data_IF_325542941022
#
_entry.id   IF_325542941022
#
_cell.length_a   1.000
_cell.length_b   1.000
_cell.length_c   1.000
_cell.angle_alpha   90.00
_cell.angle_beta   90.00
_cell.angle_gamma   90.00
#
_symmetry.space_group_name_H-M   'P 1'
#
loop_
_entity.id
_entity.type
_entity.pdbx_description
1 polymer ?
#
# COMPACT_ATOMS: atom_id res chain seq x y z
N UNK A 1 -32.41 19.85 -28.43
CA UNK A 1 -31.68 19.01 -28.35
C UNK A 1 -31.29 18.61 -26.89
N UNK A 2 -32.30 17.57 -26.21
CA UNK A 2 -32.10 17.23 -25.04
C UNK A 2 -31.20 16.30 -24.74
N UNK A 3 -29.98 16.33 -24.15
CA UNK A 3 -28.92 15.35 -23.75
C UNK A 3 -30.03 14.97 -22.91
N UNK A 4 -29.81 13.18 -23.31
CA UNK A 4 -30.14 12.21 -21.87
C UNK A 4 -28.70 11.63 -21.51
N UNK A 5 -28.99 12.44 -20.22
CA UNK A 5 -27.85 11.46 -19.23
C UNK A 5 -28.71 9.91 -19.04
N UNK A 6 -27.54 9.22 -19.44
CA UNK A 6 -27.63 7.80 -19.47
C UNK A 6 -27.55 7.41 -18.05
N UNK A 7 -28.32 6.74 -17.22
CA UNK A 7 -27.94 6.41 -16.05
C UNK A 7 -27.20 5.16 -15.88
N UNK A 8 -25.59 5.40 -14.58
CA UNK A 8 -24.96 4.22 -15.04
C UNK A 8 -25.45 3.20 -14.38
N UNK A 9 -26.55 2.50 -14.84
CA UNK A 9 -27.35 1.21 -13.89
C UNK A 9 -27.92 0.21 -15.23
N UNK A 10 -27.08 0.51 -16.04
CA UNK A 10 -26.98 -0.86 -17.45
C UNK A 10 -26.19 -2.00 -16.81
N UNK A 11 -26.34 -2.93 -17.22
CA UNK A 11 -25.60 -4.28 -17.59
C UNK A 11 -24.60 -4.25 -18.14
N UNK A 12 -23.62 -4.13 -16.83
CA UNK A 12 -21.75 -4.42 -18.03
C UNK A 12 -22.04 -5.41 -19.26
N UNK A 13 -21.08 -5.01 -20.22
CA UNK A 13 -21.26 -6.18 -21.39
C UNK A 13 -19.88 -6.53 -21.59
N UNK A 14 -19.65 -7.50 -22.03
CA UNK A 14 -18.18 -7.63 -22.18
C UNK A 14 -18.64 -8.22 -23.56
N UNK A 15 -17.74 -8.15 -25.19
CA UNK A 15 -17.63 -9.05 -25.92
C UNK A 15 -16.41 -9.71 -26.10
N UNK A 16 -16.48 -11.30 -26.33
CA UNK A 16 -15.76 -12.24 -26.36
C UNK A 16 -15.71 -12.78 -28.39
N UNK A 17 -14.41 -13.47 -28.33
CA UNK A 17 -14.19 -13.96 -29.36
C UNK A 17 -14.94 -15.49 -29.55
N UNK A 18 -15.84 -16.30 -29.74
CA UNK A 18 -16.43 -17.74 -29.46
C UNK A 18 -15.78 -18.48 -30.63
N UNK A 19 -15.84 -18.02 -31.95
CA UNK A 19 -14.80 -19.08 -32.80
C UNK A 19 -13.65 -18.51 -33.49
N UNK A 20 -12.84 -18.25 -33.51
CA UNK A 20 -11.77 -17.84 -34.44
C UNK A 20 -11.19 -18.54 -35.47
N UNK A 21 -11.43 -18.30 -36.74
CA UNK A 21 -10.15 -18.30 -38.02
C UNK A 21 -9.68 -17.75 -38.13
N UNK A 22 -8.60 -18.04 -39.05
CA UNK A 22 -7.01 -17.16 -38.93
C UNK A 22 -7.41 -15.76 -39.85
N UNK A 23 -7.77 -14.69 -38.28
CA UNK A 23 -7.47 -13.50 -38.31
C UNK A 23 -6.62 -13.02 -38.65
N UNK A 24 -6.23 -12.08 -39.63
CA UNK A 24 -5.02 -11.40 -39.92
C UNK A 24 -4.51 -10.29 -38.85
N UNK A 25 -5.48 -10.17 -37.90
CA UNK A 25 -5.51 -9.00 -36.47
C UNK A 25 -4.79 -9.87 -35.52
N UNK A 26 -4.52 -11.01 -35.52
CA UNK A 26 -4.54 -12.05 -34.57
C UNK A 26 -5.23 -12.61 -33.68
N UNK A 27 -6.68 -12.58 -33.82
CA UNK A 27 -7.58 -12.53 -32.62
C UNK A 27 -7.94 -14.32 -32.67
N UNK A 28 -7.90 -14.50 -31.44
CA UNK A 28 -7.81 -16.01 -30.60
C UNK A 28 -9.00 -16.06 -30.02
N UNK A 29 -9.57 -17.71 -29.91
CA UNK A 29 -10.66 -17.54 -29.15
C UNK A 29 -10.31 -17.76 -27.84
N UNK A 30 -11.60 -17.07 -27.23
CA UNK A 30 -11.65 -16.43 -26.04
C UNK A 30 -11.02 -15.10 -25.48
N UNK A 31 -10.33 -14.50 -26.74
CA UNK A 31 -10.31 -13.18 -26.83
C UNK A 31 -11.48 -12.02 -26.54
N UNK A 32 -10.73 -11.30 -25.12
CA UNK A 32 -11.57 -10.09 -24.69
C UNK A 32 -11.68 -8.95 -24.85
N UNK A 33 -12.93 -7.70 -25.52
CA UNK A 33 -12.72 -6.76 -25.52
C UNK A 33 -13.53 -6.18 -24.41
N UNK A 34 -13.17 -5.11 -23.87
CA UNK A 34 -13.76 -4.25 -22.77
C UNK A 34 -14.75 -3.37 -23.19
N UNK A 35 -15.78 -3.21 -23.20
CA UNK A 35 -16.86 -2.27 -23.57
C UNK A 35 -16.89 -1.05 -22.15
N UNK A 36 -16.43 0.34 -22.04
CA UNK A 36 -16.75 1.28 -21.68
C UNK A 36 -17.13 2.31 -22.69
N UNK A 37 -18.77 1.97 -22.46
CA UNK A 37 -19.40 2.73 -23.05
C UNK A 37 -19.41 4.23 -23.57
N UNK A 38 -19.14 4.91 -24.22
CA UNK A 38 -19.02 4.31 -25.90
C UNK A 38 -18.33 3.50 -26.63
N UNK A 39 -17.15 3.57 -25.64
CA UNK A 39 -15.99 2.82 -26.02
C UNK A 39 -15.78 1.79 -26.12
N UNK A 40 -15.44 0.93 -27.05
CA UNK A 40 -14.95 -0.72 -27.38
C UNK A 40 -13.34 -0.52 -27.14
N UNK A 41 -12.48 -1.51 -26.49
CA UNK A 41 -11.26 -1.44 -26.74
C UNK A 41 -11.00 -2.91 -26.94
N UNK A 42 -9.59 -3.37 -27.66
CA UNK A 42 -9.33 -4.65 -27.95
C UNK A 42 -8.45 -5.46 -27.13
N UNK A 43 -8.36 -6.92 -27.39
CA UNK A 43 -7.83 -7.44 -26.23
C UNK A 43 -5.98 -6.97 -25.75
N UNK A 44 -5.56 -7.33 -25.08
CA UNK A 44 -4.47 -6.64 -24.82
C UNK A 44 -3.22 -6.99 -25.45
N UNK A 45 -2.80 -5.95 -26.40
CA UNK A 45 -1.34 -6.31 -27.70
C UNK A 45 -2.10 -6.47 -28.77
N UNK A 46 -3.48 -6.80 -29.20
CA UNK A 46 -3.70 -6.87 -30.23
C UNK A 46 -4.47 -5.39 -31.04
N UNK A 47 -4.09 -5.41 -32.19
CA UNK A 47 -4.76 -4.06 -32.94
C UNK A 47 -6.35 -4.01 -32.82
N UNK A 48 -7.04 -2.89 -33.01
CA UNK A 48 -8.40 -2.37 -33.24
C UNK A 48 -9.01 -3.05 -34.61
N UNK A 49 -9.86 -3.82 -34.83
CA UNK A 49 -10.64 -4.21 -36.26
C UNK A 49 -11.62 -3.17 -35.91
N UNK A 50 -12.16 -2.16 -36.73
CA UNK A 50 -13.14 -1.06 -37.24
C UNK A 50 -14.31 -1.89 -37.83
N UNK A 51 -13.88 -3.37 -38.63
CA UNK A 51 -14.89 -3.70 -38.82
C UNK A 51 -15.85 -4.57 -37.76
N UNK A 52 -14.96 -4.89 -37.30
CA UNK A 52 -15.53 -5.73 -36.08
C UNK A 52 -16.01 -4.22 -34.88
N UNK A 53 -15.26 -3.53 -34.89
CA UNK A 53 -15.80 -2.52 -33.85
C UNK A 53 -17.74 -1.53 -34.24
N UNK A 54 -17.39 -1.46 -35.68
CA UNK A 54 -18.84 -1.35 -36.78
C UNK A 54 -19.95 -2.13 -35.61
N UNK A 55 -19.47 -3.75 -36.15
CA UNK A 55 -20.48 -4.29 -35.62
C UNK A 55 -20.98 -4.77 -33.83
N UNK A 56 -19.73 -4.02 -33.58
CA UNK A 56 -20.07 -4.48 -32.23
C UNK A 56 -20.82 -2.95 -31.53
N UNK A 57 -20.60 -2.57 -32.21
CA UNK A 57 -21.61 -1.21 -32.07
C UNK A 57 -22.87 -1.14 -32.45
N UNK A 58 -23.38 -1.53 -33.86
CA UNK A 58 -24.84 -1.98 -33.97
C UNK A 58 -25.29 -3.48 -33.37
N UNK A 59 -24.74 -4.10 -32.73
CA UNK A 59 -24.88 -4.99 -31.73
C UNK A 59 -25.20 -4.58 -30.62
N UNK A 60 -24.80 -4.05 -30.05
CA UNK A 60 -25.03 -3.13 -28.63
C UNK A 60 -26.13 -2.04 -28.34
N UNK A 61 -26.10 -1.30 -29.82
CA UNK A 61 -27.38 -0.22 -30.46
C UNK A 61 -28.82 -1.47 -30.38
N UNK A 62 -28.89 -2.85 -30.33
CA UNK A 62 -29.55 -3.53 -30.18
C UNK A 62 -29.52 -4.50 -29.19
N UNK A 63 -28.83 -4.38 -27.98
CA UNK A 63 -28.83 -5.25 -26.93
C UNK A 63 -29.75 -5.08 -26.41
N UNK A 64 -30.72 -6.06 -25.92
CA UNK A 64 -32.13 -6.00 -25.26
C UNK A 64 -31.51 -7.17 -23.98
N UNK A 65 -31.61 -6.91 -22.61
CA UNK A 65 -31.71 -7.53 -21.46
C UNK A 65 -32.47 -8.94 -21.50
N UNK A 66 -33.89 -8.92 -22.00
CA UNK A 66 -34.02 -10.38 -22.79
C UNK A 66 -34.30 -11.29 -23.36
N UNK A 67 -33.27 -10.87 -24.45
CA UNK A 67 -32.97 -11.76 -25.61
C UNK A 67 -31.18 -11.40 -25.64
N UNK A 68 -30.57 -12.20 -24.73
CA UNK A 68 -29.04 -11.91 -24.65
C UNK A 68 -27.96 -11.93 -25.65
N UNK A 69 -28.20 -12.83 -26.80
CA UNK A 69 -28.08 -13.68 -27.91
C UNK A 69 -27.44 -12.67 -29.27
N UNK A 70 -26.95 -11.46 -28.87
CA UNK A 70 -26.30 -10.72 -29.57
C UNK A 70 -25.14 -11.56 -30.34
N UNK A 71 -24.92 -12.29 -30.92
CA UNK A 71 -23.93 -13.17 -31.68
C UNK A 71 -23.91 -12.42 -33.27
N UNK A 72 -22.53 -12.11 -33.48
CA UNK A 72 -22.38 -11.52 -35.22
C UNK A 72 -20.73 -12.37 -35.27
N UNK A 73 -20.77 -12.28 -36.95
CA UNK A 73 -19.43 -12.78 -37.64
C UNK A 73 -18.86 -11.44 -38.31
N UNK A 74 -17.51 -11.39 -38.43
CA UNK A 74 -16.82 -10.23 -39.13
C UNK A 74 -17.29 -10.05 -40.58
N UNK A 75 -17.64 -9.06 -41.07
CA UNK A 75 -18.20 -9.63 -42.46
C UNK A 75 -16.95 -9.65 -43.75
N UNK A 76 -15.88 -9.91 -43.20
CA UNK A 76 -14.63 -10.06 -44.13
C UNK A 76 -14.38 -11.28 -44.36
N UNK A 77 -14.40 -11.93 -43.14
CA UNK A 77 -13.84 -13.24 -43.34
C UNK A 77 -14.56 -14.74 -43.45
N UNK A 78 -14.80 -14.35 -44.92
CA UNK A 78 -15.31 -15.36 -45.63
C UNK A 78 -15.09 -16.70 -45.61
N UNK A 79 -13.85 -17.25 -45.74
CA UNK A 79 -12.88 -18.39 -45.20
C UNK A 79 -12.83 -18.66 -44.08
N UNK A 80 -12.92 -17.57 -42.75
CA UNK A 80 -12.24 -17.70 -41.71
C UNK A 80 -13.21 -17.20 -40.04
N UNK A 81 -14.39 -17.45 -40.22
CA UNK A 81 -15.20 -16.78 -39.44
C UNK A 81 -14.86 -16.64 -38.10
N UNK A 82 -14.59 -15.16 -37.85
CA UNK A 82 -14.17 -14.56 -36.27
C UNK A 82 -15.89 -14.59 -35.69
N UNK A 83 -16.12 -15.12 -35.04
CA UNK A 83 -17.72 -14.62 -34.23
C UNK A 83 -17.41 -14.22 -33.05
N UNK A 84 -17.95 -13.39 -32.58
CA UNK A 84 -18.11 -12.63 -31.38
C UNK A 84 -19.78 -12.50 -30.79
N UNK A 85 -19.39 -12.69 -29.96
CA UNK A 85 -20.89 -12.55 -28.52
C UNK A 85 -20.51 -11.70 -27.61
N UNK A 86 -21.76 -10.63 -27.44
CA UNK A 86 -21.89 -10.01 -26.57
C UNK A 86 -22.17 -11.21 -24.99
N UNK A 87 -21.62 -11.12 -24.20
CA UNK A 87 -22.01 -11.35 -22.46
C UNK A 87 -22.67 -10.12 -21.69
N UNK A 88 -23.19 -10.49 -20.57
CA UNK A 88 -23.15 -9.91 -19.50
C UNK A 88 -21.81 -10.29 -18.63
N UNK A 89 -21.21 -8.86 -18.92
CA UNK A 89 -19.66 -8.85 -18.02
C UNK A 89 -20.26 -9.94 -16.40
N UNK A 90 -19.89 -10.56 -16.02
CA UNK A 90 -19.65 -11.34 -14.77
C UNK A 90 -19.86 -10.35 -13.68
N UNK A 91 -20.79 -10.32 -12.88
CA UNK A 91 -21.62 -9.06 -11.81
C UNK A 91 -19.58 -8.85 -11.15
N UNK A 92 -19.73 -7.43 -11.01
CA UNK A 92 -18.35 -6.95 -10.62
C UNK A 92 -17.24 -8.06 -10.01
N UNK A 93 -17.82 -8.31 -8.97
CA UNK A 93 -17.62 -9.85 -8.37
C UNK A 93 -15.97 -10.47 -8.89
N UNK A 94 -16.18 -11.06 -10.36
CA UNK A 94 -15.55 -11.63 -10.89
C UNK A 94 -13.84 -11.12 -11.22
N UNK A 95 -14.06 -9.66 -11.38
CA UNK A 95 -13.02 -8.67 -12.22
C UNK A 95 -12.27 -8.16 -10.64
N UNK A 96 -13.23 -8.11 -9.51
CA UNK A 96 -12.24 -7.80 -8.24
C UNK A 96 -11.67 -8.89 -7.97
N UNK A 97 -12.06 -10.24 -8.29
CA UNK A 97 -11.19 -11.68 -7.95
C UNK A 97 -10.13 -11.58 -8.52
N UNK A 98 -10.23 -10.98 -9.85
CA UNK A 98 -8.81 -11.29 -10.34
C UNK A 98 -7.84 -10.24 -9.88
N UNK A 99 -8.51 -8.84 -9.31
CA UNK A 99 -7.24 -8.20 -8.76
C UNK A 99 -6.79 -8.26 -7.29
N UNK A 100 -7.80 -8.92 -6.35
CA UNK A 100 -7.91 -9.10 -5.62
C UNK A 100 -6.74 -10.60 -5.35
N UNK A 101 -6.61 -11.13 -5.95
CA UNK A 101 -5.97 -12.34 -6.62
C UNK A 101 -3.99 -11.74 -6.45
N UNK A 102 -3.91 -10.67 -7.36
CA UNK A 102 -3.10 -10.16 -7.96
C UNK A 102 -2.94 -9.16 -6.70
N UNK A 103 -3.62 -8.40 -5.89
CA UNK A 103 -2.99 -7.93 -4.61
C UNK A 103 -2.64 -8.72 -3.56
N UNK A 104 -2.79 -10.00 -3.24
CA UNK A 104 -2.30 -11.02 -2.93
C UNK A 104 -0.58 -10.96 -3.02
N UNK A 105 0.15 -10.36 -4.20
CA UNK A 105 1.67 -10.40 -4.70
C UNK A 105 2.03 -9.02 -3.44
N UNK A 106 1.25 -8.25 -3.29
CA UNK A 106 2.22 -6.84 -2.74
C UNK A 106 1.87 -7.29 -0.87
N UNK A 107 2.90 -6.90 -0.02
CA UNK A 107 3.68 -7.62 1.29
C UNK A 107 1.95 -6.51 2.42
N UNK A 108 1.43 -5.45 1.88
CA UNK A 108 0.62 -4.47 2.48
C UNK A 108 -0.93 -5.78 2.56
N UNK A 109 -1.56 -6.18 1.74
CA UNK A 109 -2.45 -6.82 1.40
C UNK A 109 -2.45 -8.30 1.75
N UNK A 110 -0.81 -9.02 1.96
CA UNK A 110 -1.02 -9.99 2.51
C UNK A 110 -1.19 -10.10 3.96
N UNK A 111 -1.38 -9.03 4.59
CA UNK A 111 -1.77 -8.93 5.82
C UNK A 111 -3.50 -9.12 6.21
N UNK A 112 -4.51 -9.23 4.90
CA UNK A 112 -5.42 -9.11 4.77
C UNK A 112 -6.36 -10.68 4.42
N UNK A 113 -7.25 -10.87 4.62
CA UNK A 113 -7.90 -12.29 4.51
C UNK A 113 -8.78 -12.29 3.11
N UNK A 114 -9.50 -12.94 3.06
CA UNK A 114 -9.97 -12.95 1.42
C UNK A 114 -10.91 -12.36 1.18
N UNK A 115 -11.77 -12.02 2.21
CA UNK A 115 -12.81 -11.25 2.35
C UNK A 115 -12.53 -9.63 2.64
N UNK A 116 -12.09 -8.93 3.06
CA UNK A 116 -11.31 -8.31 3.10
C UNK A 116 -10.43 -7.76 1.55
N UNK A 117 -9.66 -8.18 0.60
CA UNK A 117 -8.89 -8.41 0.13
C UNK A 117 -10.17 -8.07 -1.38
N UNK A 118 -11.31 -8.98 -1.26
CA UNK A 118 -12.48 -8.39 -2.50
C UNK A 118 -12.99 -7.39 -2.08
N UNK A 119 -13.39 -7.09 -0.91
CA UNK A 119 -13.67 -5.54 -0.89
C UNK A 119 -12.91 -4.18 -0.78
N UNK A 120 -11.79 -4.57 -0.63
CA UNK A 120 -10.81 -3.40 -1.13
C UNK A 120 -10.42 -3.48 -2.56
N UNK A 121 -10.12 -4.54 -3.18
CA UNK A 121 -10.19 -4.76 -4.66
C UNK A 121 -11.48 -3.78 -5.34
N UNK A 122 -12.54 -3.57 -4.96
CA UNK A 122 -13.60 -2.67 -5.35
C UNK A 122 -13.03 -1.02 -5.43
N UNK A 123 -12.50 -0.75 -4.13
CA UNK A 123 -12.01 0.23 -4.40
C UNK A 123 -10.53 1.09 -5.23
N UNK A 124 -10.10 0.51 -5.16
CA UNK A 124 -8.44 0.30 -5.99
C UNK A 124 -8.84 0.89 -7.49
N UNK A 125 -7.91 1.82 -8.07
CA UNK A 125 -8.05 2.64 -8.89
C UNK A 125 -6.61 2.50 -9.99
N UNK A 126 -6.25 2.32 -11.06
CA UNK A 126 -5.15 2.11 -11.24
C UNK A 126 -4.93 3.79 -11.95
N UNK A 127 -3.84 3.96 -11.70
CA UNK A 127 -3.15 5.82 -12.26
C UNK A 127 -1.86 5.69 -12.80
N UNK A 128 -1.84 5.96 -13.67
CA UNK A 128 -0.79 6.15 -14.67
C UNK A 128 0.20 7.52 -14.90
N UNK A 129 1.16 7.75 -14.60
CA UNK A 129 1.80 8.77 -15.03
C UNK A 129 3.06 8.96 -15.72
N UNK A 130 3.49 9.81 -16.89
CA UNK A 130 4.45 9.80 -17.23
C UNK A 130 5.93 10.07 -16.17
N UNK A 131 7.01 10.31 -16.59
CA UNK A 131 8.05 10.91 -15.85
C UNK A 131 7.94 12.57 -16.11
N UNK A 132 8.40 12.41 -15.05
CA UNK A 132 8.53 14.34 -14.35
C UNK A 132 7.12 14.95 -14.23
N UNK A 133 6.20 13.49 -14.24
CA UNK A 133 4.78 14.20 -13.80
C UNK A 133 4.73 14.79 -12.24
N UNK A 134 4.08 15.27 -11.56
CA UNK A 134 3.89 15.17 -10.10
C UNK A 134 2.54 14.78 -9.73
N UNK A 135 2.56 13.99 -8.72
CA UNK A 135 1.19 12.90 -8.08
C UNK A 135 0.66 13.72 -7.18
N UNK A 136 1.35 14.76 -6.31
CA UNK A 136 0.90 15.28 -5.08
C UNK A 136 1.54 16.66 -4.70
N UNK A 137 1.48 17.60 -4.63
CA UNK A 137 2.02 18.75 -4.06
C UNK A 137 1.92 18.87 -2.79
N UNK A 138 2.70 19.46 -2.06
CA UNK A 138 2.48 20.83 -0.78
C UNK A 138 1.03 21.21 -0.83
N UNK A 139 0.11 21.10 0.24
CA UNK A 139 -0.92 21.72 0.66
C UNK A 139 -1.94 21.13 0.24
N UNK A 140 -1.57 19.84 -0.56
CA UNK A 140 -3.08 19.47 -1.18
C UNK A 140 -4.16 18.73 -0.09
N UNK A 141 -5.32 18.51 0.13
CA UNK A 141 -5.84 18.05 0.94
C UNK A 141 -5.52 16.80 1.23
N UNK A 142 -5.04 15.76 0.55
CA UNK A 142 -4.39 14.19 0.63
C UNK A 142 -5.43 13.59 0.79
N UNK A 143 -6.16 13.04 -0.46
CA UNK A 143 -7.70 12.43 -0.77
C UNK A 143 -7.19 11.23 -0.75
N UNK A 144 -6.10 10.68 -1.48
CA UNK A 144 -5.72 9.14 -1.62
C UNK A 144 -4.38 9.10 -0.98
N UNK A 145 -4.42 7.20 -1.02
CA UNK A 145 -3.50 6.68 -0.43
C UNK A 145 -2.70 5.87 -1.76
N UNK A 146 -1.34 5.88 -2.30
CA UNK A 146 -0.85 5.07 -3.31
C UNK A 146 0.01 3.82 -3.00
N UNK A 147 0.08 2.92 -3.79
CA UNK A 147 1.28 2.04 -3.77
C UNK A 147 1.41 2.03 -4.95
N UNK A 148 2.82 1.85 -5.33
CA UNK A 148 3.83 1.55 -6.28
C UNK A 148 3.09 0.19 -6.82
N UNK A 149 2.84 0.19 -8.06
CA UNK A 149 2.62 -1.07 -9.05
C UNK A 149 3.73 -1.19 -9.53
N UNK A 150 4.45 -0.32 -10.59
CA UNK A 150 5.56 -0.17 -11.54
C UNK A 150 5.98 1.23 -11.42
N UNK A 151 7.28 1.36 -11.62
CA UNK A 151 8.36 2.40 -12.08
C UNK A 151 8.31 3.43 -10.48
N UNK A 152 8.62 4.15 -10.29
CA UNK A 152 9.30 4.67 -9.10
C UNK A 152 8.81 6.41 -9.14
N UNK A 153 9.13 6.90 -7.71
CA UNK A 153 8.17 8.52 -7.21
C UNK A 153 9.78 8.76 -6.57
N UNK A 154 10.24 10.29 -6.68
CA UNK A 154 10.56 10.90 -5.62
C UNK A 154 9.83 12.18 -4.81
N UNK A 155 10.19 11.66 -3.52
CA UNK A 155 9.39 12.37 -2.57
C UNK A 155 10.40 13.66 -2.30
N UNK A 156 10.11 15.03 -1.77
CA UNK A 156 10.62 16.78 -1.64
C UNK A 156 10.04 16.85 -0.89
N UNK A 157 10.52 17.64 0.05
CA UNK A 157 9.88 18.31 1.17
C UNK A 157 10.68 19.65 0.77
N UNK A 158 9.89 20.85 1.35
CA UNK A 158 10.23 22.08 1.14
C UNK A 158 11.70 22.57 2.81
N UNK A 159 12.61 23.05 2.08
CA UNK A 159 13.74 23.63 2.91
C UNK A 159 12.86 24.20 4.31
N UNK A 160 13.19 24.03 5.28
CA UNK A 160 12.90 25.10 6.37
C UNK A 160 13.88 26.36 6.38
N UNK A 161 14.64 26.99 5.60
CA UNK A 161 15.77 27.58 5.28
C UNK A 161 15.78 28.97 4.45
N UNK A 162 15.11 27.50 3.35
CA UNK A 162 15.35 28.39 1.74
C UNK A 162 13.70 28.29 1.47
N UNK A 163 13.19 29.30 0.91
CA UNK A 163 11.75 29.47 0.52
C UNK A 163 11.36 29.20 -0.71
N UNK A 164 12.30 28.63 -1.87
CA UNK A 164 11.79 28.12 -2.84
C UNK A 164 12.56 27.13 -3.04
N UNK A 165 13.34 26.36 -1.96
CA UNK A 165 14.10 25.07 -2.27
C UNK A 165 13.28 24.09 -1.87
N UNK A 166 13.71 22.69 -2.82
CA UNK A 166 13.11 21.53 -2.14
C UNK A 166 13.97 20.36 -2.33
N UNK A 167 13.99 19.82 -1.15
CA UNK A 167 15.21 18.54 -1.08
C UNK A 167 14.51 17.22 -1.29
N UNK A 168 14.96 16.75 -1.96
CA UNK A 168 14.76 15.13 -2.21
C UNK A 168 14.93 14.20 -1.12
N UNK A 169 13.79 13.90 -0.33
CA UNK A 169 14.10 12.86 1.10
C UNK A 169 14.46 11.99 0.43
N UNK A 170 14.04 11.13 -0.65
CA UNK A 170 13.69 9.83 -0.73
C UNK A 170 13.08 9.23 -2.30
N UNK A 171 13.51 8.13 -2.65
CA UNK A 171 13.20 7.62 -4.07
C UNK A 171 12.16 6.45 -3.67
N UNK A 172 10.95 6.06 -3.98
CA UNK A 172 10.24 4.88 -3.53
C UNK A 172 10.20 4.53 -4.81
N UNK A 173 10.05 2.86 -4.80
CA UNK A 173 9.94 1.97 -6.10
C UNK A 173 8.68 0.86 -5.09
N UNK A 174 8.48 -0.32 -6.49
CA UNK A 174 7.33 -0.94 -6.08
C UNK A 174 7.17 -1.71 -4.79
N UNK A 175 6.00 -1.90 -4.58
CA UNK A 175 5.41 -2.29 -3.22
C UNK A 175 5.43 -1.06 -2.13
N UNK A 176 6.11 -0.32 -2.08
CA UNK A 176 6.22 1.32 -1.24
C UNK A 176 5.09 1.89 -1.70
N UNK A 177 4.63 2.60 -0.39
CA UNK A 177 3.50 3.49 -0.21
C UNK A 177 3.73 4.85 -0.06
N UNK A 178 2.81 5.77 -0.62
CA UNK A 178 3.00 6.96 -0.24
C UNK A 178 1.30 8.00 0.14
N UNK A 179 1.08 8.89 0.77
CA UNK A 179 -0.06 9.56 0.64
C UNK A 179 -0.66 9.06 1.97
N UNK A 180 -0.15 8.33 2.75
CA UNK A 180 -1.07 7.88 3.89
C UNK A 180 -1.04 8.84 4.96
N UNK A 181 0.33 9.31 5.25
CA UNK A 181 0.43 10.62 6.09
C UNK A 181 -0.66 11.74 6.64
N UNK A 182 -1.34 12.11 5.01
CA UNK A 182 -2.87 13.23 5.10
C UNK A 182 -4.09 13.10 5.22
N UNK A 183 -3.63 11.07 5.13
CA UNK A 183 -4.89 10.25 5.31
C UNK A 183 -5.61 9.88 7.37
N UNK A 184 -4.22 9.67 7.59
CA UNK A 184 -3.93 9.51 8.85
C UNK A 184 -3.68 10.66 9.79
N UNK A 185 -3.20 11.60 9.53
CA UNK A 185 -2.75 12.70 10.65
C UNK A 185 -4.22 13.62 10.07
N UNK A 186 -5.14 13.39 8.94
CA UNK A 186 -6.08 15.02 8.78
C UNK A 186 -5.33 16.38 8.19
N UNK A 187 -4.26 15.95 7.92
CA UNK A 187 -3.38 17.61 7.42
C UNK A 187 -3.54 17.22 5.88
N UNK A 188 -2.98 18.61 5.82
CA UNK A 188 -2.87 18.38 4.25
C UNK A 188 -1.31 17.95 3.93
N UNK A 189 -1.02 17.37 2.88
CA UNK A 189 0.18 17.17 1.97
C UNK A 189 1.43 17.97 2.49
N UNK A 190 2.17 17.43 3.23
CA UNK A 190 3.30 18.12 3.31
C UNK A 190 4.35 18.16 2.88
N UNK A 191 4.77 16.93 1.85
CA UNK A 191 5.48 16.59 0.61
C UNK A 191 4.75 16.52 -0.59
N UNK A 192 5.89 16.93 -1.54
CA UNK A 192 6.01 16.94 -3.14
C UNK A 192 5.90 15.62 -3.64
N UNK A 193 5.53 14.59 -4.28
CA UNK A 193 5.59 13.78 -5.15
C UNK A 193 5.30 13.50 -6.63
N UNK A 194 6.80 13.45 -6.70
CA UNK A 194 7.11 13.18 -8.57
C UNK A 194 6.99 12.23 -8.98
N UNK A 195 6.67 11.78 -10.11
CA UNK A 195 7.25 10.15 -10.80
C UNK A 195 8.73 10.50 -11.36
N UNK A 196 9.96 9.75 -11.06
CA UNK A 196 10.73 9.74 -11.20
C UNK A 196 11.15 8.70 -12.59
N UNK A 197 10.18 7.59 -12.77
CA UNK A 197 9.77 7.06 -14.09
C UNK A 197 8.42 7.25 -14.45
N UNK A 198 8.29 6.17 -15.82
CA UNK A 198 6.85 6.36 -16.15
C UNK A 198 6.12 4.88 -15.22
N UNK A 199 5.48 5.59 -13.92
CA UNK A 199 5.09 5.45 -13.34
C UNK A 199 3.50 4.56 -13.04
N UNK A 200 3.26 3.42 -12.67
CA UNK A 200 1.23 3.04 -12.16
C UNK A 200 1.68 2.51 -11.06
N UNK A 201 0.17 3.43 -10.12
CA UNK A 201 -0.26 3.68 -9.19
C UNK A 201 -1.23 2.83 -8.63
N UNK A 202 -1.65 1.42 -7.94
CA UNK A 202 -2.53 1.71 -7.36
C UNK A 202 -3.34 2.65 -6.66
N UNK A 203 -4.66 3.31 -6.40
CA UNK A 203 -4.92 4.64 -5.75
C UNK A 203 -6.32 3.82 -5.20
N UNK A 204 -6.49 4.35 -3.92
CA UNK A 204 -7.28 3.92 -2.63
C UNK A 204 -7.93 5.53 -2.37
N UNK A 205 -9.00 5.56 -2.52
CA UNK A 205 -9.42 7.09 -1.91
C UNK A 205 -9.76 7.31 -0.30
N UNK A 206 -9.65 8.20 0.00
CA UNK A 206 -9.96 8.37 1.70
C UNK A 206 -10.62 7.73 2.08
N UNK A 207 -11.83 7.38 1.92
CA UNK A 207 -13.10 6.81 2.56
C UNK A 207 -12.68 5.30 2.42
N UNK A 208 -12.25 4.73 1.56
CA UNK A 208 -11.52 3.09 0.94
C UNK A 208 -10.24 2.76 1.94
N UNK A 209 -9.81 3.56 1.91
CA UNK A 209 -8.36 3.98 3.50
C UNK A 209 -8.77 3.42 4.57
N UNK A 210 -9.54 4.67 4.93
CA UNK A 210 -10.25 4.58 6.63
C UNK A 210 -10.87 3.12 6.42
N UNK A 211 -11.57 2.79 5.67
CA UNK A 211 -12.37 1.41 5.72
C UNK A 211 -11.44 0.67 6.12
N UNK A 212 -10.32 0.28 5.08
CA UNK A 212 -9.56 -0.68 4.78
C UNK A 212 -8.29 -0.37 6.36
N UNK A 213 -8.50 0.29 7.24
CA UNK A 213 -7.89 0.45 8.83
C UNK A 213 -8.65 0.03 9.68
N UNK A 214 -10.41 0.31 9.84
CA UNK A 214 -10.99 -0.14 10.91
C UNK A 214 -11.32 -1.17 10.71
N UNK A 215 -11.40 -2.13 9.50
CA UNK A 215 -12.09 -3.36 9.32
C UNK A 215 -10.88 -3.95 9.65
N UNK A 216 -9.54 -3.73 9.37
CA UNK A 216 -8.38 -4.73 9.52
C UNK A 216 -7.44 -4.36 10.56
N UNK A 217 -7.34 -5.07 11.90
CA UNK A 217 -6.16 -4.36 12.81
C UNK A 217 -4.94 -5.01 12.64
N UNK A 218 -4.63 -5.57 11.92
CA UNK A 218 -3.38 -6.11 10.76
C UNK A 218 -2.68 -4.68 10.39
N UNK A 219 -3.48 -4.53 9.02
CA UNK A 219 -3.15 -3.25 8.33
C UNK A 219 -2.79 -1.84 9.26
N UNK A 220 -3.84 -1.79 10.41
CA UNK A 220 -4.23 -0.55 10.83
C UNK A 220 -2.75 -0.64 11.91
N UNK A 221 -1.96 -1.80 12.38
CA UNK A 221 -0.75 -1.97 13.23
C UNK A 221 0.55 -1.50 12.04
N UNK A 222 0.15 -2.00 11.06
CA UNK A 222 1.45 -2.01 9.84
C UNK A 222 1.30 0.14 9.79
N UNK A 223 0.36 0.51 9.56
CA UNK A 223 0.65 1.83 9.46
C UNK A 223 0.87 2.34 10.62
N UNK A 224 0.15 1.89 12.11
CA UNK A 224 1.23 2.94 13.18
C UNK A 224 2.63 2.75 13.30
N UNK A 225 3.11 1.32 12.91
CA UNK A 225 4.40 0.94 12.68
C UNK A 225 5.30 1.83 11.57
N UNK A 226 4.71 2.38 10.31
CA UNK A 226 5.22 3.16 9.49
C UNK A 226 5.35 4.38 9.70
N UNK A 227 4.14 4.92 10.61
CA UNK A 227 4.17 5.91 10.84
C UNK A 227 5.41 6.60 12.02
N UNK A 228 5.53 5.27 12.58
CA UNK A 228 6.61 5.56 13.88
C UNK A 228 8.31 5.92 13.04
N UNK A 229 8.02 4.81 12.41
CA UNK A 229 9.42 4.86 11.30
C UNK A 229 9.56 6.10 10.65
N UNK A 230 8.44 7.11 9.76
CA UNK A 230 8.84 8.18 9.74
C UNK A 230 8.61 9.33 10.23
N UNK A 231 8.46 9.56 11.61
CA UNK A 231 8.72 10.40 12.45
C UNK A 231 10.02 10.51 12.71
N UNK A 232 10.57 9.24 12.62
CA UNK A 232 12.17 8.88 13.41
C UNK A 232 13.26 9.60 11.83
N UNK A 233 12.86 9.10 10.63
CA UNK A 233 13.82 9.37 9.44
C UNK A 233 13.47 10.95 8.84
N UNK A 234 12.74 11.60 9.84
CA UNK A 234 12.37 13.11 9.48
C UNK A 234 13.26 13.87 10.49
N UNK A 235 13.68 13.17 11.80
CA UNK A 235 14.31 13.77 12.80
C UNK A 235 15.93 13.53 12.31
N UNK A 236 16.45 12.98 11.48
CA UNK A 236 17.61 11.94 11.43
C UNK A 236 18.12 12.69 10.30
N UNK A 237 17.91 13.64 9.41
CA UNK A 237 18.38 14.86 8.77
C UNK A 237 19.12 15.68 9.09
N UNK A 238 19.77 15.43 10.38
CA UNK A 238 20.47 15.94 11.31
C UNK A 238 21.82 14.86 11.10
N UNK A 239 22.11 13.42 11.08
CA UNK A 239 23.19 12.64 11.26
C UNK A 239 23.27 11.57 10.30
N UNK A 240 24.25 12.04 9.10
CA UNK A 240 24.88 11.06 8.65
C UNK A 240 25.35 9.54 9.31
N UNK A 241 24.95 8.57 8.58
CA UNK A 241 25.43 7.46 8.37
C UNK A 241 24.62 6.30 8.43
N UNK A 242 25.14 5.56 7.08
CA UNK A 242 24.13 4.00 6.98
C UNK A 242 23.89 2.89 7.81
N UNK A 243 22.50 2.71 7.12
CA UNK A 243 22.04 1.80 8.65
C UNK A 243 21.60 0.54 7.37
N UNK A 244 21.15 -0.47 7.71
CA UNK A 244 20.61 -1.74 6.77
C UNK A 244 19.45 -1.87 7.82
N UNK A 245 18.31 -1.66 7.04
CA UNK A 245 16.72 -2.71 6.95
C UNK A 245 16.04 -3.01 8.50
N UNK A 246 16.25 -1.46 9.33
CA UNK A 246 16.10 -1.67 10.29
C UNK A 246 15.06 -0.32 11.44
N UNK A 247 14.42 -1.05 11.95
CA UNK A 247 12.84 -0.32 12.71
C UNK A 247 13.43 0.97 13.50
N UNK A 248 13.10 2.74 13.26
CA UNK A 248 13.86 3.40 14.29
C UNK A 248 12.90 4.42 14.26
N UNK A 249 13.33 5.21 15.58
CA UNK A 249 12.59 6.23 16.40
C UNK A 249 12.97 7.44 16.97
N UNK A 250 12.56 8.13 18.06
CA UNK A 250 12.42 9.03 19.20
C UNK A 250 11.93 8.52 20.01
N UNK A 251 12.17 8.10 20.98
CA UNK A 251 11.35 8.27 23.05
C UNK A 251 10.85 9.03 23.14
N UNK A 252 10.57 10.43 22.67
CA UNK A 252 9.79 11.40 22.67
C UNK A 252 8.43 11.22 22.01
N UNK A 253 8.78 10.71 21.17
CA UNK A 253 7.79 10.30 20.10
C UNK A 253 6.59 8.97 20.54
N UNK A 254 7.20 7.67 20.89
CA UNK A 254 7.00 6.75 21.21
C UNK A 254 7.94 5.91 22.14
N UNK A 255 7.25 6.24 23.65
CA UNK A 255 7.97 5.39 24.60
C UNK A 255 8.65 4.12 24.19
N UNK A 256 9.32 3.61 25.22
CA UNK A 256 10.17 2.22 25.41
C UNK A 256 9.12 1.07 25.21
N UNK A 257 8.03 1.00 26.33
CA UNK A 257 7.15 0.64 26.28
C UNK A 257 6.20 0.00 25.52
N UNK A 258 6.23 1.32 24.53
CA UNK A 258 5.14 1.03 23.26
C UNK A 258 5.79 0.35 22.44
N UNK A 259 7.05 0.41 22.26
CA UNK A 259 8.04 0.50 21.11
C UNK A 259 8.45 -1.61 21.44
N UNK A 260 8.33 -1.69 22.53
CA UNK A 260 8.61 -3.12 23.43
C UNK A 260 7.27 -4.07 23.18
N UNK A 261 6.06 -3.35 23.31
CA UNK A 261 5.01 -3.59 23.18
C UNK A 261 4.63 -4.08 21.20
N UNK A 262 5.20 -3.44 20.46
CA UNK A 262 5.40 -3.59 18.89
C UNK A 262 5.68 -4.92 18.37
N UNK A 263 7.42 -4.56 18.85
CA UNK A 263 8.00 -5.88 19.19
C UNK A 263 7.86 -6.92 19.10
N UNK A 264 7.23 -7.11 20.42
CA UNK A 264 6.47 -8.36 21.35
C UNK A 264 4.97 -8.92 20.17
N UNK A 265 4.07 -7.63 19.43
CA UNK A 265 2.90 -8.16 19.21
C UNK A 265 3.67 -8.43 17.59
N UNK A 266 4.46 -8.37 17.07
CA UNK A 266 5.43 -8.29 15.61
C UNK A 266 6.25 -10.02 15.38
N UNK A 267 6.39 -10.38 16.80
CA UNK A 267 7.28 -11.68 17.09
C UNK A 267 8.96 -11.35 16.86
N UNK A 268 9.21 -9.56 16.57
CA UNK A 268 10.18 -9.61 16.35
C UNK A 268 11.83 -10.25 17.04
N UNK A 269 13.12 -10.38 16.00
CA UNK A 269 13.79 -10.62 16.51
C UNK A 269 15.09 -9.85 15.76
N UNK A 270 15.86 -9.11 17.02
CA UNK A 270 16.73 -8.10 16.82
C UNK A 270 17.87 -7.61 17.97
N UNK A 271 18.30 -7.05 18.14
CA UNK A 271 18.95 -5.77 18.62
C UNK A 271 18.13 -4.03 18.82
N UNK A 272 17.45 -3.96 19.71
CA UNK A 272 17.37 -2.40 19.91
C UNK A 272 18.18 -2.11 20.71
N UNK A 273 19.38 -1.11 19.61
CA UNK A 273 19.97 0.47 20.50
C UNK A 273 19.69 1.25 20.60
N UNK A 274 19.78 1.83 21.96
CA UNK A 274 19.08 3.36 22.30
C UNK A 274 19.99 4.24 22.73
N UNK A 275 20.23 5.30 22.09
CA UNK A 275 20.83 6.57 22.53
C UNK A 275 20.26 7.33 23.25
N UNK A 276 20.99 7.55 24.77
CA UNK A 276 19.74 8.44 25.39
C UNK A 276 20.76 9.38 26.50
N UNK A 277 20.41 10.54 26.51
CA UNK A 277 21.51 11.06 26.83
C UNK A 277 22.51 11.27 28.15
N UNK A 278 22.23 9.88 28.60
CA UNK A 278 23.39 9.74 29.57
C UNK A 278 24.20 8.71 29.35
N UNK A 279 23.78 7.85 28.30
CA UNK A 279 24.76 6.88 28.13
C UNK A 279 23.75 5.53 27.16
N UNK A 280 24.40 5.21 25.81
CA UNK A 280 24.00 4.14 25.75
C UNK A 280 23.52 2.99 26.17
N UNK A 281 22.52 2.25 25.25
CA UNK A 281 21.79 1.27 25.91
C UNK A 281 21.76 0.24 24.75
N UNK A 282 21.43 -0.93 24.81
CA UNK A 282 20.87 -1.95 23.95
C UNK A 282 19.99 -2.85 24.18
N UNK A 283 18.82 -3.60 24.28
CA UNK A 283 17.70 -4.21 24.40
C UNK A 283 18.22 -5.88 23.24
N UNK A 284 18.40 -6.97 23.50
CA UNK A 284 18.31 -8.14 22.48
C UNK A 284 16.96 -8.54 22.64
N UNK A 285 16.21 -8.44 22.08
CA UNK A 285 14.80 -9.05 21.59
C UNK A 285 14.85 -10.18 20.71
N UNK A 286 14.05 -11.19 21.09
CA UNK A 286 14.15 -13.12 20.38
C UNK A 286 12.38 -13.13 20.29
N UNK A 287 12.07 -13.54 19.26
CA UNK A 287 10.95 -13.67 19.15
C UNK A 287 9.39 -12.70 19.89
N UNK A 288 10.08 -11.54 19.82
CA UNK A 288 9.01 -10.35 20.58
C UNK A 288 9.24 -9.91 21.70
N UNK A 289 10.32 -11.28 22.73
CA UNK A 289 10.47 -11.38 23.95
C UNK A 289 11.72 -10.42 24.73
N UNK A 290 12.03 -9.88 25.55
CA UNK A 290 13.51 -9.15 25.88
C UNK A 290 13.98 -10.14 26.28
N UNK A 291 15.36 -10.46 25.79
CA UNK A 291 16.46 -11.86 26.41
C UNK A 291 16.89 -11.48 27.52
N UNK A 292 17.83 -9.93 27.40
CA UNK A 292 18.47 -8.70 27.68
C UNK A 292 18.52 -7.94 27.50
N UNK A 293 18.99 -6.49 28.75
CA UNK A 293 19.38 -5.36 28.02
C UNK A 293 20.45 -5.08 28.83
N UNK A 294 20.94 -4.08 28.69
CA UNK A 294 22.16 -2.88 29.20
C UNK A 294 22.10 -1.42 29.39
N UNK A 295 22.02 -1.09 29.95
CA UNK A 295 21.67 0.62 30.07
C UNK A 295 23.07 1.27 31.16
N UNK A 296 24.33 1.65 31.14
CA UNK A 296 25.40 2.15 31.54
C UNK A 296 26.03 0.87 32.16
N UNK A 297 25.56 1.05 34.02
CA UNK A 297 26.18 0.19 35.15
C UNK A 297 25.11 -1.34 35.30
N UNK A 298 23.90 -0.55 34.67
CA UNK A 298 22.68 -1.53 35.09
C UNK A 298 22.75 -2.83 33.82
N UNK A 299 22.16 -3.61 33.85
CA UNK A 299 21.94 -5.31 33.90
C UNK A 299 20.71 -5.38 33.84
N UNK A 300 19.82 -5.97 32.43
CA UNK A 300 18.76 -6.83 32.65
C UNK A 300 18.01 -6.34 32.86
N UNK A 301 17.00 -7.17 33.96
CA UNK A 301 15.63 -6.33 34.41
C UNK A 301 16.08 -4.90 35.07
N UNK A 302 16.96 -4.45 35.42
CA UNK A 302 17.44 -3.26 36.68
C UNK A 302 17.72 -1.95 34.81
N UNK A 303 18.24 -2.77 34.22
CA UNK A 303 18.42 -1.62 32.96
C UNK A 303 17.00 -1.60 32.24
N UNK A 304 16.35 -2.55 32.20
CA UNK A 304 15.36 -2.08 31.31
C UNK A 304 14.25 -0.84 32.77
N UNK A 305 13.71 -1.39 33.79
CA UNK A 305 13.36 -0.36 34.82
C UNK A 305 13.96 1.10 34.17
N UNK A 306 15.56 1.02 34.52
CA UNK A 306 16.19 2.47 34.38
C UNK A 306 15.85 3.44 33.11
N UNK A 307 15.92 2.15 31.58
CA UNK A 307 15.76 2.90 30.28
C UNK A 307 14.20 3.26 30.50
N UNK A 308 12.68 2.86 30.96
CA UNK A 308 11.96 3.27 31.21
C UNK A 308 11.74 4.78 31.59
N UNK A 309 12.21 4.87 32.33
CA UNK A 309 12.37 6.53 33.00
C UNK A 309 12.81 7.37 31.66
N UNK A 310 13.35 6.72 30.74
CA UNK A 310 13.87 8.02 29.96
C UNK A 310 13.09 8.34 28.71
N UNK A 311 12.53 9.74 28.68
CA UNK A 311 11.85 10.41 28.24
C UNK A 311 12.27 10.94 27.06
N UNK A 312 13.43 11.39 26.73
CA UNK A 312 14.04 11.30 25.53
C UNK A 312 15.56 10.47 25.36
N UNK A 313 15.48 11.01 23.95
CA UNK A 313 16.93 9.87 23.52
C UNK A 313 16.03 9.37 21.59
N UNK A 314 17.06 8.23 21.22
CA UNK A 314 16.82 7.92 19.78
C UNK A 314 16.87 6.54 19.86
N UNK A 315 16.46 5.61 19.10
CA UNK A 315 16.36 3.95 19.26
C UNK A 315 16.24 3.42 17.94
N UNK A 316 16.78 2.24 17.77
CA UNK A 316 16.99 1.92 16.20
C UNK A 316 16.77 0.25 16.61
N UNK A 317 16.25 -0.43 16.25
CA UNK A 317 16.25 -1.62 15.44
C UNK A 317 17.21 -2.61 14.50
N UNK A 318 18.07 -3.03 14.76
CA UNK A 318 18.76 -3.92 13.68
C UNK A 318 18.21 -5.25 13.58
N UNK A 319 17.63 -6.05 12.86
CA UNK A 319 17.43 -7.27 12.65
C UNK A 319 18.38 -7.69 12.84
N UNK A 320 18.62 -9.81 13.99
CA UNK A 320 19.77 -10.28 13.58
C UNK A 320 19.52 -11.87 13.50
N UNK A 321 20.46 -12.39 12.96
CA UNK A 321 20.15 -13.73 12.81
C UNK A 321 20.88 -14.78 14.13
N UNK A 322 21.89 -14.05 14.74
CA UNK A 322 22.85 -14.50 15.57
C UNK A 322 21.60 -14.66 17.11
N UNK A 323 21.88 -16.29 17.15
CA UNK A 323 21.55 -16.37 18.65
C UNK A 323 21.89 -15.50 19.92
N UNK A 324 20.74 -15.71 20.65
CA UNK A 324 20.49 -14.87 21.76
C UNK A 324 20.63 -15.13 22.97
N UNK A 325 21.01 -15.48 23.68
CA UNK A 325 21.14 -16.28 24.90
C UNK A 325 20.21 -15.18 26.20
N UNK A 326 19.24 -16.21 26.74
CA UNK A 326 18.32 -15.79 27.44
C UNK A 326 18.50 -15.00 29.08
N UNK A 327 18.78 -14.30 29.40
CA UNK A 327 19.25 -13.79 30.42
C UNK A 327 18.03 -13.37 31.80
N UNK A 328 17.48 -12.41 30.94
CA UNK A 328 15.94 -12.18 31.30
C UNK A 328 15.21 -13.21 32.02
N UNK A 329 14.85 -13.86 32.92
CA UNK A 329 13.58 -15.25 33.38
C UNK A 329 12.42 -14.18 33.20
N UNK A 330 12.03 -13.23 33.10
CA UNK A 330 10.85 -12.61 33.50
C UNK A 330 10.13 -12.61 31.85
N UNK A 331 9.12 -12.74 31.76
CA UNK A 331 8.29 -12.49 30.82
C UNK A 331 7.99 -11.15 30.13
N UNK A 332 8.50 -10.79 29.00
CA UNK A 332 8.00 -9.11 28.56
C UNK A 332 6.71 -8.34 29.34
N UNK A 333 5.69 -9.25 29.10
CA UNK A 333 4.61 -8.63 29.76
C UNK A 333 4.80 -8.57 31.14
N UNK A 334 5.28 -9.33 31.89
CA UNK A 334 5.65 -9.34 33.75
C UNK A 334 6.73 -7.92 33.78
N UNK A 335 7.80 -7.62 32.80
CA UNK A 335 8.62 -6.30 32.87
C UNK A 335 7.56 -5.24 32.61
N UNK A 336 7.24 -5.20 31.74
CA UNK A 336 5.76 -3.91 31.18
C UNK A 336 5.06 -3.93 32.19
N UNK A 337 4.01 -4.32 32.83
CA UNK A 337 3.38 -4.50 34.20
C UNK A 337 4.16 -3.63 35.24
N UNK A 338 5.63 -4.31 36.04
CA UNK A 338 6.25 -3.75 36.51
C UNK A 338 6.58 -2.43 36.45
N UNK A 339 7.15 -2.08 35.25
CA UNK A 339 7.73 -0.59 34.81
C UNK A 339 6.49 0.55 34.73
N UNK A 340 4.83 -0.01 34.63
CA UNK A 340 4.10 0.98 35.14
C UNK A 340 4.05 0.95 36.24
N UNK A 341 3.77 -0.10 36.93
CA UNK A 341 3.70 0.01 38.81
C UNK A 341 4.84 1.01 39.20
N UNK A 342 5.86 1.11 39.05
CA UNK A 342 6.97 1.84 39.32
C UNK A 342 6.87 3.38 39.18
N UNK A 343 5.99 3.45 37.78
CA UNK A 343 6.07 5.02 37.22
C UNK A 343 4.81 5.48 37.88
N UNK A 344 4.21 4.86 38.06
CA UNK A 344 3.03 5.27 39.11
C UNK A 344 3.22 5.92 40.13
N UNK A 345 4.09 4.73 41.46
CA UNK A 345 4.50 5.13 42.84
C UNK A 345 5.26 6.80 42.64
N UNK A 346 5.91 6.45 41.53
CA UNK A 346 7.29 8.16 41.76
C UNK A 346 6.66 9.32 40.92
N UNK A 347 5.21 9.29 41.04
CA UNK A 347 4.59 10.27 40.36
C UNK A 347 3.68 11.59 41.59
N UNK A 348 3.79 10.44 42.73
CA UNK A 348 2.88 10.87 43.57
C UNK A 348 4.30 11.38 44.83
#
# INVERSE_FOLDING_TARGET
MTDKEYPCEGPQLRLEVIEAGKCPLGYQLKDQFRISYPAIYPPINKPMCFLALTKANEALDKYDSKNPEACFSCPSCFENKVTFQLFEAPKNNEIHTQIADQLKGFSLFRLMNNSELNNIAKDIHLKKFEQDQQIIDIGDPGENFYIIHMGAVDIYAKDKNEEDKYNRLITLGPEDCFGEMSLLTEEPCSTRVIANTKTTLLALNKSAFHRMIQESQAINKYFFGLLANRIKTTNDKVSQQKLVGGIAGSLSALSLVEIIQIFKSSASTGILHLKVPIEDAIINICGGEIYSAKFGKFTNEEAFFELVKQKDGEFQFQRTDVEIEREIKIPTTGLLMESMRVMDENNT
#
